data_IF_400417635290
#
_entry.id   IF_400417635290
#
_cell.length_a   1.000
_cell.length_b   1.000
_cell.length_c   1.000
_cell.angle_alpha   90.00
_cell.angle_beta   90.00
_cell.angle_gamma   90.00
#
_symmetry.space_group_name_H-M   'P 1'
#
loop_
_entity.id
_entity.type
_entity.pdbx_description
1 polymer ?
2 non-polymer ?
3 non-polymer ?
4 non-polymer ?
5 water ?
#
# COMPACT_ATOMS: atom_id res chain seq x y z
N UNK A 16 20.54 -7.02 20.32
CA UNK A 16 20.80 -8.49 19.99
C UNK A 16 19.55 -9.04 19.27
N UNK A 17 18.44 -8.32 19.47
CA UNK A 17 17.17 -8.56 18.81
C UNK A 17 17.20 -7.99 17.37
N UNK A 18 17.06 -8.85 16.37
CA UNK A 18 17.14 -8.41 14.98
C UNK A 18 15.78 -8.45 14.24
N UNK A 19 15.44 -7.36 13.58
CA UNK A 19 14.22 -7.29 12.77
C UNK A 19 14.59 -7.03 11.32
N UNK A 20 14.29 -7.97 10.42
CA UNK A 20 14.57 -7.81 8.99
C UNK A 20 13.59 -6.79 8.39
N UNK A 21 14.11 -5.81 7.69
CA UNK A 21 13.30 -4.83 7.01
C UNK A 21 13.54 -5.08 5.54
N UNK A 22 12.53 -5.63 4.88
CA UNK A 22 12.65 -6.13 3.51
C UNK A 22 11.82 -5.27 2.59
N UNK A 23 12.52 -4.43 1.81
CA UNK A 23 11.92 -3.35 1.07
C UNK A 23 12.55 -3.17 -0.30
N UNK A 24 11.79 -2.62 -1.27
CA UNK A 24 12.38 -2.26 -2.55
C UNK A 24 13.09 -0.91 -2.48
N UNK A 26 15.87 -0.23 -4.29
CA UNK A 26 16.24 0.03 -5.66
C UNK A 26 15.25 -0.65 -6.64
N UNK A 27 15.37 -0.29 -7.91
CA UNK A 27 14.55 -0.81 -8.99
C UNK A 27 13.26 -0.01 -9.22
N UNK A 28 12.36 -0.60 -10.03
CA UNK A 28 11.20 0.07 -10.60
C UNK A 28 10.24 0.73 -9.63
N UNK A 29 10.11 0.19 -8.43
CA UNK A 29 9.22 0.80 -7.40
C UNK A 29 9.99 1.26 -6.13
N UNK A 30 11.21 1.76 -6.35
CA UNK A 30 12.12 2.17 -5.29
C UNK A 30 11.56 3.30 -4.41
N UNK A 31 10.65 4.09 -4.94
CA UNK A 31 10.01 5.18 -4.15
C UNK A 31 9.30 4.60 -2.94
N UNK A 32 8.69 3.43 -3.13
CA UNK A 32 7.98 2.76 -2.04
C UNK A 32 8.91 2.36 -0.90
N UNK A 33 10.07 1.79 -1.20
CA UNK A 33 11.05 1.46 -0.18
C UNK A 33 11.56 2.69 0.56
N UNK A 34 11.83 3.75 -0.19
CA UNK A 34 12.28 4.97 0.43
C UNK A 34 11.24 5.46 1.44
N UNK A 36 8.64 3.94 3.01
CA UNK A 36 8.49 3.10 4.20
C UNK A 36 9.70 3.21 5.14
N UNK A 37 10.89 3.22 4.57
CA UNK A 37 12.11 3.27 5.36
C UNK A 37 12.16 4.57 6.19
N UNK A 38 11.80 5.68 5.58
CA UNK A 38 11.77 6.95 6.29
C UNK A 38 10.89 6.84 7.52
N UNK A 39 9.71 6.24 7.39
CA UNK A 39 8.84 6.06 8.54
C UNK A 39 9.37 5.09 9.58
N UNK A 40 9.91 3.95 9.15
CA UNK A 40 10.54 2.98 10.07
C UNK A 40 11.70 3.63 10.87
N UNK A 41 12.54 4.40 10.20
CA UNK A 41 13.66 5.09 10.83
C UNK A 41 13.19 6.06 11.93
N UNK A 42 12.15 6.85 11.67
CA UNK A 42 11.52 7.68 12.69
C UNK A 42 11.00 6.89 13.89
N UNK A 43 10.29 5.79 13.64
CA UNK A 43 9.82 4.93 14.72
C UNK A 43 10.98 4.35 15.54
N UNK A 44 12.00 3.83 14.87
CA UNK A 44 13.11 3.20 15.55
C UNK A 44 13.92 4.23 16.40
N UNK A 45 14.03 5.47 15.93
CA UNK A 45 14.73 6.50 16.71
C UNK A 45 13.91 6.80 17.97
N UNK A 46 12.60 6.80 17.82
CA UNK A 46 11.69 7.07 18.93
C UNK A 46 11.71 5.93 19.95
N UNK A 47 11.75 4.68 19.48
CA UNK A 47 11.67 3.48 20.32
C UNK A 47 12.68 2.45 19.85
N UNK A 48 13.95 2.66 20.21
CA UNK A 48 15.06 1.82 19.75
C UNK A 48 15.24 0.54 20.55
N UNK A 49 14.51 0.39 21.64
CA UNK A 49 14.62 -0.80 22.47
C UNK A 49 13.24 -1.40 22.76
N UNK A 50 13.22 -2.68 23.12
CA UNK A 50 12.01 -3.36 23.52
C UNK A 50 12.36 -4.45 24.53
N UNK A 51 11.56 -4.52 25.60
CA UNK A 51 11.82 -5.43 26.71
C UNK A 51 13.25 -5.24 27.24
N UNK A 52 13.71 -4.00 27.22
CA UNK A 52 15.02 -3.64 27.75
C UNK A 52 16.18 -4.01 26.83
N UNK A 53 15.90 -4.51 25.63
CA UNK A 53 16.95 -4.92 24.70
C UNK A 53 17.00 -4.01 23.46
N UNK A 54 18.19 -3.81 22.93
CA UNK A 54 18.39 -2.96 21.75
C UNK A 54 17.81 -3.69 20.52
N UNK A 55 17.06 -2.96 19.69
CA UNK A 55 16.51 -3.52 18.47
C UNK A 55 17.44 -3.15 17.33
N UNK A 56 17.91 -4.15 16.60
CA UNK A 56 18.70 -3.92 15.41
C UNK A 56 17.87 -4.18 14.17
N UNK A 57 17.88 -3.20 13.28
CA UNK A 57 17.24 -3.36 11.99
C UNK A 57 18.25 -3.92 11.00
N UNK A 58 17.80 -4.91 10.24
CA UNK A 58 18.57 -5.53 9.17
C UNK A 58 17.85 -5.16 7.87
N UNK A 59 18.32 -4.11 7.19
CA UNK A 59 17.73 -3.64 5.93
C UNK A 59 18.22 -4.53 4.79
N UNK A 60 17.27 -5.10 4.06
CA UNK A 60 17.54 -6.01 2.94
C UNK A 60 16.76 -5.49 1.74
N UNK A 61 17.50 -5.17 0.68
CA UNK A 61 16.93 -4.58 -0.52
C UNK A 61 16.42 -5.67 -1.44
N UNK A 62 15.15 -5.58 -1.83
CA UNK A 62 14.52 -6.55 -2.77
C UNK A 62 14.77 -6.20 -4.23
N UNK A 63 15.32 -5.00 -4.46
CA UNK A 63 15.56 -4.51 -5.81
C UNK A 63 14.30 -4.51 -6.69
N UNK A 64 13.11 -4.42 -6.06
CA UNK A 64 11.85 -4.45 -6.80
C UNK A 64 11.67 -5.75 -7.62
N UNK A 65 12.26 -6.86 -7.14
CA UNK A 65 12.19 -8.15 -7.83
C UNK A 65 11.59 -9.24 -6.92
N UNK A 66 10.75 -10.09 -7.52
CA UNK A 66 10.16 -11.25 -6.83
C UNK A 66 11.27 -12.19 -6.33
N UNK A 67 12.22 -12.52 -7.22
CA UNK A 67 13.31 -13.49 -6.88
C UNK A 67 14.11 -12.97 -5.71
N UNK A 68 14.48 -11.70 -5.75
CA UNK A 68 15.33 -11.14 -4.69
C UNK A 68 14.57 -10.89 -3.36
N UNK A 69 13.27 -10.60 -3.42
CA UNK A 69 12.46 -10.54 -2.22
C UNK A 69 12.50 -11.91 -1.56
N UNK A 70 12.29 -12.96 -2.36
CA UNK A 70 12.26 -14.32 -1.85
C UNK A 70 13.62 -14.66 -1.28
N UNK A 71 14.69 -14.36 -2.02
CA UNK A 71 16.06 -14.59 -1.53
C UNK A 71 16.35 -13.87 -0.20
N UNK A 72 15.97 -12.61 -0.11
CA UNK A 72 16.18 -11.81 1.11
C UNK A 72 15.49 -12.45 2.33
N UNK A 73 14.25 -12.86 2.16
CA UNK A 73 13.53 -13.51 3.25
C UNK A 73 14.18 -14.84 3.65
N UNK A 74 14.61 -15.60 2.64
CA UNK A 74 15.28 -16.89 2.90
C UNK A 74 16.55 -16.63 3.73
N UNK A 75 17.33 -15.61 3.35
CA UNK A 75 18.56 -15.26 4.09
C UNK A 75 18.32 -14.68 5.49
N UNK A 76 17.31 -13.84 5.61
CA UNK A 76 16.91 -13.29 6.90
C UNK A 76 16.61 -14.40 7.91
N UNK A 77 15.95 -15.44 7.45
CA UNK A 77 15.58 -16.54 8.31
C UNK A 77 16.74 -17.52 8.47
N UNK A 78 17.36 -17.96 7.36
CA UNK A 78 18.39 -19.02 7.45
C UNK A 78 19.71 -18.55 8.03
N UNK A 79 20.13 -17.36 7.66
CA UNK A 79 21.44 -16.84 7.97
C UNK A 79 21.38 -15.82 9.10
N UNK A 80 20.48 -14.85 9.02
CA UNK A 80 20.48 -13.75 10.00
C UNK A 80 19.77 -14.08 11.30
N UNK A 81 18.92 -15.11 11.26
CA UNK A 81 18.16 -15.61 12.43
C UNK A 81 17.29 -14.54 13.04
N UNK A 82 16.59 -13.78 12.21
CA UNK A 82 15.84 -12.65 12.73
C UNK A 82 14.66 -13.07 13.61
N UNK A 83 14.24 -12.19 14.50
CA UNK A 83 13.05 -12.43 15.31
C UNK A 83 11.76 -12.22 14.47
N UNK A 84 11.77 -11.21 13.60
CA UNK A 84 10.59 -10.81 12.88
C UNK A 84 10.99 -10.11 11.60
N UNK A 85 10.01 -9.92 10.72
CA UNK A 85 10.19 -9.30 9.42
C UNK A 85 9.18 -8.18 9.28
N UNK A 86 9.64 -7.02 8.85
CA UNK A 86 8.75 -5.93 8.39
C UNK A 86 8.96 -5.82 6.89
N UNK A 87 7.88 -5.95 6.13
CA UNK A 87 7.90 -5.88 4.68
C UNK A 87 6.86 -6.82 4.07
N UNK A 88 6.73 -6.88 2.74
CA UNK A 88 7.29 -5.93 1.81
C UNK A 88 6.22 -4.88 1.54
N UNK A 89 6.23 -4.27 0.35
CA UNK A 89 5.21 -3.27 -0.03
C UNK A 89 4.33 -3.82 -1.14
N UNK A 90 4.95 -4.22 -2.27
CA UNK A 90 4.19 -4.84 -3.34
C UNK A 90 3.65 -6.20 -2.90
N UNK A 91 2.35 -6.41 -3.11
CA UNK A 91 1.73 -7.68 -2.76
C UNK A 91 2.43 -8.88 -3.38
N UNK A 92 2.83 -8.78 -4.65
CA UNK A 92 3.61 -9.85 -5.26
C UNK A 92 4.83 -10.20 -4.41
N UNK A 93 5.53 -9.18 -3.90
CA UNK A 93 6.78 -9.43 -3.15
C UNK A 93 6.45 -9.96 -1.74
N UNK A 94 5.39 -9.44 -1.11
CA UNK A 94 4.95 -9.96 0.20
C UNK A 94 4.46 -11.37 0.07
N UNK A 95 3.83 -11.69 -1.05
CA UNK A 95 3.38 -13.08 -1.32
C UNK A 95 4.53 -14.04 -1.56
N UNK A 96 5.67 -13.54 -2.05
CA UNK A 96 6.86 -14.36 -2.24
C UNK A 96 7.43 -14.72 -0.89
N UNK A 97 7.34 -13.79 0.07
CA UNK A 97 7.99 -14.04 1.34
C UNK A 97 7.11 -14.54 2.47
N UNK A 98 5.82 -14.23 2.44
CA UNK A 98 4.86 -14.71 3.49
C UNK A 98 4.96 -16.21 3.72
N UNK A 99 5.05 -17.03 2.66
CA UNK A 99 5.15 -18.46 2.99
C UNK A 99 6.44 -18.81 3.71
N UNK A 100 7.52 -18.09 3.43
CA UNK A 100 8.79 -18.34 4.06
C UNK A 100 8.74 -18.00 5.57
N UNK A 101 8.10 -16.89 5.88
CA UNK A 101 7.88 -16.45 7.25
C UNK A 101 7.03 -17.50 7.97
N UNK A 102 5.93 -17.92 7.35
CA UNK A 102 5.00 -18.86 7.98
C UNK A 102 5.63 -20.21 8.27
N UNK A 103 6.35 -20.75 7.28
CA UNK A 103 6.98 -22.07 7.39
C UNK A 103 7.97 -22.11 8.53
N UNK A 104 8.61 -20.96 8.76
CA UNK A 104 9.62 -20.86 9.80
C UNK A 104 9.11 -20.17 11.08
N UNK A 105 7.81 -19.93 11.18
CA UNK A 105 7.21 -19.32 12.39
C UNK A 105 7.89 -18.03 12.78
N UNK A 106 8.09 -17.15 11.80
CA UNK A 106 8.73 -15.89 12.04
C UNK A 106 7.65 -14.83 11.82
N UNK A 107 7.34 -14.04 12.84
CA UNK A 107 6.26 -13.06 12.68
C UNK A 107 6.62 -12.05 11.60
N UNK A 109 5.03 -8.46 9.57
CA UNK A 109 4.05 -7.40 9.46
C UNK A 109 4.37 -6.61 8.19
N UNK A 110 3.45 -6.68 7.23
CA UNK A 110 3.58 -5.81 6.06
C UNK A 110 2.96 -4.42 6.37
N UNK A 111 3.70 -3.35 6.07
CA UNK A 111 3.09 -2.03 6.23
C UNK A 111 1.96 -1.72 5.25
N UNK A 112 1.97 -2.34 4.08
CA UNK A 112 1.25 -1.75 2.94
C UNK A 112 0.70 -2.72 1.87
N UNK A 113 1.03 -4.01 1.93
CA UNK A 113 0.43 -4.98 1.01
C UNK A 113 -1.04 -5.17 1.34
N UNK A 114 -1.88 -5.02 0.31
CA UNK A 114 -3.32 -5.02 0.46
C UNK A 114 -4.01 -6.28 -0.07
N UNK A 115 -3.30 -7.15 -0.79
CA UNK A 115 -3.93 -8.32 -1.35
C UNK A 115 -4.30 -9.30 -0.22
N UNK A 116 -5.54 -9.80 -0.21
CA UNK A 116 -5.98 -10.65 0.91
C UNK A 116 -5.13 -11.88 1.16
N UNK A 117 -4.56 -12.41 0.10
CA UNK A 117 -3.88 -13.70 0.14
C UNK A 117 -2.57 -13.64 0.93
N UNK A 118 -2.05 -12.42 1.15
CA UNK A 118 -0.84 -12.27 1.98
C UNK A 118 -1.03 -12.94 3.36
N UNK A 119 -2.17 -12.70 4.00
CA UNK A 119 -2.41 -13.19 5.37
C UNK A 119 -3.33 -14.43 5.42
N UNK A 120 -4.08 -14.68 4.36
CA UNK A 120 -5.13 -15.69 4.38
C UNK A 120 -4.56 -17.06 4.63
N UNK A 121 -5.12 -17.74 5.63
CA UNK A 121 -4.68 -19.10 5.96
C UNK A 121 -3.35 -19.16 6.71
N UNK A 122 -2.84 -18.01 7.18
CA UNK A 122 -1.55 -17.96 7.87
C UNK A 122 -1.76 -17.45 9.29
N UNK A 123 -0.89 -17.83 10.23
CA UNK A 123 -0.93 -17.32 11.59
C UNK A 123 0.11 -16.27 11.90
N UNK A 124 1.23 -16.28 11.17
CA UNK A 124 2.38 -15.45 11.51
C UNK A 124 2.49 -14.14 10.72
N UNK A 125 1.61 -13.93 9.75
CA UNK A 125 1.73 -12.84 8.79
C UNK A 125 0.52 -11.92 8.93
N UNK A 126 0.76 -10.63 9.16
CA UNK A 126 -0.31 -9.71 9.39
C UNK A 126 0.02 -8.39 8.69
N UNK A 127 -0.93 -7.48 8.69
CA UNK A 127 -0.73 -6.20 8.06
C UNK A 127 -1.33 -5.09 8.91
N UNK A 128 -0.86 -3.86 8.69
CA UNK A 128 -1.43 -2.68 9.40
C UNK A 128 -2.36 -1.82 8.54
N UNK A 129 -2.72 -2.34 7.36
CA UNK A 129 -3.53 -1.62 6.37
C UNK A 129 -4.76 -2.44 6.01
N UNK A 130 -5.69 -1.80 5.27
CA UNK A 130 -6.85 -2.48 4.71
C UNK A 130 -6.50 -3.51 3.66
N UNK A 131 -7.52 -4.25 3.21
CA UNK A 131 -7.38 -5.19 2.11
C UNK A 131 -8.21 -4.79 0.88
N UNK A 132 -7.89 -5.41 -0.25
CA UNK A 132 -8.39 -4.96 -1.54
C UNK A 132 -9.90 -5.17 -1.90
N UNK A 133 -10.56 -6.20 -1.35
CA UNK A 133 -12.00 -6.19 -1.50
C UNK A 133 -12.61 -4.83 -1.11
N UNK A 134 -12.16 -4.25 0.01
CA UNK A 134 -12.58 -2.90 0.42
C UNK A 134 -11.97 -1.79 -0.45
N UNK A 135 -10.67 -1.82 -0.71
CA UNK A 135 -10.08 -0.78 -1.57
C UNK A 135 -10.75 -0.75 -2.94
N UNK A 136 -11.00 -1.91 -3.55
CA UNK A 136 -11.69 -1.99 -4.84
C UNK A 136 -13.12 -1.49 -4.81
N UNK A 137 -13.88 -1.97 -3.83
CA UNK A 137 -15.28 -1.63 -3.66
C UNK A 137 -15.44 -0.14 -3.41
N UNK A 138 -14.51 0.44 -2.66
CA UNK A 138 -14.59 1.85 -2.28
C UNK A 138 -14.48 2.72 -3.53
N UNK A 140 -15.12 1.77 -6.60
CA UNK A 140 -16.26 1.41 -7.44
C UNK A 140 -17.48 2.26 -7.06
N UNK A 141 -17.75 2.37 -5.76
CA UNK A 141 -18.83 3.19 -5.23
C UNK A 141 -18.57 4.68 -5.47
N UNK A 142 -17.36 5.13 -5.18
CA UNK A 142 -16.98 6.53 -5.42
C UNK A 142 -17.18 6.92 -6.87
N UNK A 143 -16.70 6.08 -7.78
CA UNK A 143 -16.79 6.36 -9.22
C UNK A 143 -18.24 6.42 -9.68
N UNK A 144 -19.04 5.43 -9.28
CA UNK A 144 -20.40 5.31 -9.74
C UNK A 144 -21.34 6.31 -9.07
N UNK A 145 -21.25 6.43 -7.76
CA UNK A 145 -22.12 7.32 -7.00
C UNK A 145 -21.61 8.73 -7.05
N UNK A 146 -20.33 8.96 -6.80
CA UNK A 146 -19.85 10.36 -6.65
C UNK A 146 -19.45 11.06 -7.95
N UNK A 147 -18.86 10.32 -8.87
CA UNK A 147 -18.39 10.87 -10.13
C UNK A 147 -19.42 10.62 -11.25
N UNK A 148 -20.41 9.76 -11.01
CA UNK A 148 -21.37 9.39 -12.04
C UNK A 148 -20.76 8.65 -13.21
N UNK A 149 -19.65 7.97 -12.98
CA UNK A 149 -19.06 7.12 -14.00
C UNK A 149 -19.88 5.85 -14.18
N UNK A 150 -20.19 5.54 -15.43
CA UNK A 150 -20.96 4.34 -15.76
C UNK A 150 -20.20 3.39 -16.69
N UNK A 151 -19.20 3.89 -17.38
CA UNK A 151 -18.42 3.07 -18.34
C UNK A 151 -16.95 3.25 -18.03
N UNK A 152 -16.30 2.19 -17.57
CA UNK A 152 -14.92 2.29 -17.11
C UNK A 152 -14.05 1.27 -17.80
N UNK A 153 -12.90 1.72 -18.28
CA UNK A 153 -11.88 0.80 -18.80
C UNK A 153 -10.84 0.54 -17.70
N UNK A 154 -10.71 -0.72 -17.29
CA UNK A 154 -9.85 -1.10 -16.20
C UNK A 154 -8.55 -1.65 -16.79
N UNK A 155 -7.43 -1.01 -16.44
CA UNK A 155 -6.07 -1.37 -16.91
C UNK A 155 -5.40 -2.18 -15.80
N UNK A 156 -5.06 -3.44 -16.09
CA UNK A 156 -4.50 -4.38 -15.13
C UNK A 156 -3.07 -4.73 -15.53
N UNK A 157 -2.17 -4.71 -14.55
CA UNK A 157 -0.79 -5.15 -14.72
C UNK A 157 -0.75 -6.63 -14.40
N UNK A 158 -0.61 -7.44 -15.44
CA UNK A 158 -0.72 -8.91 -15.30
C UNK A 158 0.40 -9.53 -14.47
N UNK A 159 1.48 -8.77 -14.30
CA UNK A 159 2.63 -9.27 -13.56
C UNK A 159 2.50 -9.05 -12.05
N UNK A 160 1.48 -8.32 -11.61
CA UNK A 160 1.41 -7.91 -10.21
C UNK A 160 0.13 -8.44 -9.57
N UNK A 161 0.29 -9.36 -8.61
CA UNK A 161 -0.81 -9.92 -7.91
C UNK A 161 -1.69 -8.82 -7.34
N UNK A 162 -1.08 -7.72 -6.91
CA UNK A 162 -1.87 -6.61 -6.39
C UNK A 162 -2.86 -6.08 -7.41
N UNK A 163 -2.40 -5.88 -8.63
CA UNK A 163 -3.20 -5.34 -9.68
C UNK A 163 -4.31 -6.27 -10.11
N UNK A 164 -3.98 -7.55 -10.31
CA UNK A 164 -4.93 -8.51 -10.76
C UNK A 164 -6.10 -8.60 -9.76
N UNK A 165 -5.77 -8.61 -8.48
CA UNK A 165 -6.74 -8.68 -7.41
C UNK A 165 -7.59 -7.45 -7.31
N UNK A 166 -7.00 -6.27 -7.27
CA UNK A 166 -7.74 -5.03 -7.11
C UNK A 166 -8.72 -4.79 -8.27
N UNK A 167 -8.25 -5.09 -9.48
CA UNK A 167 -9.09 -4.97 -10.66
C UNK A 167 -10.33 -5.87 -10.48
N UNK A 168 -10.14 -7.15 -10.10
CA UNK A 168 -11.23 -8.07 -9.85
C UNK A 168 -12.21 -7.48 -8.83
N UNK A 169 -11.66 -6.96 -7.74
CA UNK A 169 -12.56 -6.46 -6.65
C UNK A 169 -13.31 -5.21 -7.04
N UNK A 170 -12.64 -4.32 -7.77
CA UNK A 170 -13.31 -3.15 -8.31
C UNK A 170 -14.44 -3.56 -9.26
N UNK A 171 -14.13 -4.44 -10.18
CA UNK A 171 -15.09 -4.82 -11.23
C UNK A 171 -16.31 -5.52 -10.65
N UNK A 172 -16.12 -6.41 -9.68
CA UNK A 172 -17.24 -7.07 -9.02
C UNK A 172 -18.24 -6.03 -8.47
N UNK A 173 -17.73 -5.07 -7.72
CA UNK A 173 -18.59 -4.05 -7.13
C UNK A 173 -19.16 -3.07 -8.20
N UNK A 174 -18.33 -2.59 -9.12
CA UNK A 174 -18.77 -1.60 -10.11
C UNK A 174 -19.93 -2.13 -10.97
N UNK A 175 -19.80 -3.36 -11.42
CA UNK A 175 -20.83 -4.03 -12.21
C UNK A 175 -22.07 -4.42 -11.38
N UNK A 176 -21.87 -4.79 -10.10
CA UNK A 176 -22.99 -5.02 -9.18
C UNK A 176 -23.84 -3.76 -9.02
N UNK A 177 -23.21 -2.61 -9.09
CA UNK A 177 -23.90 -1.34 -9.05
C UNK A 177 -24.63 -1.01 -10.36
N UNK A 178 -24.30 -1.71 -11.45
CA UNK A 178 -24.91 -1.47 -12.76
C UNK A 178 -23.98 -0.88 -13.82
N UNK A 179 -22.72 -0.69 -13.46
CA UNK A 179 -21.74 -0.13 -14.36
C UNK A 179 -21.28 -1.14 -15.39
N UNK A 180 -20.64 -0.63 -16.41
CA UNK A 180 -20.10 -1.50 -17.46
C UNK A 180 -18.61 -1.29 -17.58
N UNK A 181 -17.91 -2.39 -17.85
CA UNK A 181 -16.47 -2.38 -17.87
C UNK A 181 -15.90 -3.05 -19.12
N UNK A 182 -14.78 -2.51 -19.55
CA UNK A 182 -13.92 -3.15 -20.54
C UNK A 182 -12.56 -3.31 -19.89
N UNK A 183 -11.94 -4.48 -20.10
CA UNK A 183 -10.65 -4.80 -19.52
C UNK A 183 -9.54 -4.76 -20.57
N UNK A 184 -8.43 -4.13 -20.24
CA UNK A 184 -7.20 -4.19 -21.01
C UNK A 184 -6.06 -4.55 -20.05
N UNK A 185 -4.93 -4.94 -20.65
CA UNK A 185 -3.87 -5.59 -19.93
C UNK A 185 -2.50 -5.07 -20.34
N UNK A 186 -1.59 -4.95 -19.37
CA UNK A 186 -0.22 -4.55 -19.64
C UNK A 186 0.70 -5.24 -18.64
N UNK A 187 2.00 -4.98 -18.76
CA UNK A 187 3.03 -5.50 -17.87
C UNK A 187 3.84 -4.37 -17.24
N UNK A 188 4.28 -4.59 -16.00
CA UNK A 188 5.27 -3.76 -15.33
C UNK A 188 6.44 -3.55 -16.29
N UNK A 189 6.92 -2.32 -16.45
CA UNK A 189 8.04 -2.07 -17.33
C UNK A 189 7.63 -1.54 -18.68
N UNK A 190 6.36 -1.69 -19.06
CA UNK A 190 5.89 -1.28 -20.39
C UNK A 190 6.00 0.25 -20.53
N UNK A 191 6.36 0.72 -21.72
CA UNK A 191 6.47 2.16 -21.99
C UNK A 191 5.39 2.67 -22.96
N UNK A 192 4.83 1.76 -23.75
CA UNK A 192 3.92 2.09 -24.86
C UNK A 192 2.59 1.41 -24.58
N UNK A 193 1.58 2.25 -24.41
CA UNK A 193 0.22 1.78 -24.11
C UNK A 193 -0.77 2.10 -25.23
N UNK A 194 -0.25 2.25 -26.45
CA UNK A 194 -1.08 2.61 -27.61
C UNK A 194 -2.16 1.59 -27.92
N UNK A 195 -1.82 0.30 -27.90
CA UNK A 195 -2.81 -0.74 -28.22
C UNK A 195 -3.95 -0.68 -27.20
N UNK A 196 -3.60 -0.65 -25.92
CA UNK A 196 -4.62 -0.67 -24.84
C UNK A 196 -5.47 0.58 -24.83
N UNK A 197 -4.83 1.75 -25.08
CA UNK A 197 -5.58 3.00 -25.11
C UNK A 197 -6.51 3.06 -26.30
N UNK A 198 -6.12 2.45 -27.42
CA UNK A 198 -6.99 2.37 -28.60
C UNK A 198 -8.26 1.54 -28.29
N UNK A 199 -8.09 0.37 -27.67
CA UNK A 199 -9.22 -0.41 -27.18
C UNK A 199 -10.00 0.43 -26.15
N UNK A 200 -9.29 1.04 -25.21
CA UNK A 200 -9.97 1.82 -24.18
C UNK A 200 -10.88 2.87 -24.77
N UNK A 202 -12.30 3.21 -27.70
CA UNK A 202 -13.42 2.68 -28.48
C UNK A 202 -14.60 2.29 -27.61
N UNK A 203 -14.38 2.15 -26.30
CA UNK A 203 -15.46 1.85 -25.36
C UNK A 203 -16.22 3.13 -24.94
N UNK A 204 -15.74 4.29 -25.38
CA UNK A 204 -16.30 5.61 -24.95
C UNK A 204 -16.51 5.63 -23.44
N UNK A 205 -15.39 5.47 -22.69
CA UNK A 205 -15.46 5.49 -21.25
C UNK A 205 -15.66 6.88 -20.63
N UNK A 206 -16.30 6.90 -19.47
CA UNK A 206 -16.34 8.08 -18.58
C UNK A 206 -15.05 8.18 -17.76
N UNK A 207 -14.39 7.03 -17.54
CA UNK A 207 -13.18 6.99 -16.69
C UNK A 207 -12.33 5.78 -17.08
N UNK A 208 -11.03 5.90 -16.88
CA UNK A 208 -10.16 4.74 -16.89
C UNK A 208 -9.66 4.56 -15.46
N UNK A 209 -9.54 3.30 -15.03
CA UNK A 209 -9.08 2.95 -13.68
C UNK A 209 -7.88 2.02 -13.85
N UNK A 210 -6.74 2.42 -13.30
CA UNK A 210 -5.48 1.72 -13.49
C UNK A 210 -5.04 1.17 -12.15
N UNK A 211 -4.85 -0.15 -12.06
CA UNK A 211 -4.58 -0.80 -10.78
C UNK A 211 -3.10 -1.24 -10.60
N UNK A 212 -2.22 -0.65 -11.39
CA UNK A 212 -0.78 -0.90 -11.28
C UNK A 212 -0.06 0.09 -10.35
N UNK A 213 1.22 0.32 -10.64
CA UNK A 213 2.07 1.20 -9.80
C UNK A 213 2.42 2.48 -10.56
N UNK A 214 2.95 3.46 -9.83
CA UNK A 214 3.14 4.83 -10.34
C UNK A 214 3.88 4.93 -11.67
N UNK A 215 4.87 4.05 -11.94
CA UNK A 215 5.56 4.27 -13.19
C UNK A 215 4.67 4.07 -14.40
N UNK A 216 3.84 3.05 -14.38
CA UNK A 216 2.95 2.80 -15.50
C UNK A 216 1.72 3.68 -15.46
N UNK A 217 1.25 4.03 -14.26
CA UNK A 217 0.07 4.86 -14.14
C UNK A 217 0.41 6.21 -14.79
N UNK A 218 1.59 6.73 -14.50
CA UNK A 218 1.99 8.04 -15.01
C UNK A 218 2.07 8.03 -16.56
N UNK A 219 2.65 6.97 -17.11
CA UNK A 219 2.84 6.88 -18.55
C UNK A 219 1.49 6.69 -19.26
N UNK A 220 0.63 5.84 -18.70
CA UNK A 220 -0.73 5.69 -19.25
C UNK A 220 -1.46 7.02 -19.26
N UNK A 221 -1.32 7.77 -18.18
CA UNK A 221 -2.00 9.03 -18.05
C UNK A 221 -1.54 10.04 -19.12
N UNK A 222 -0.23 10.17 -19.33
CA UNK A 222 0.30 11.06 -20.37
C UNK A 222 -0.20 10.66 -21.76
N UNK A 223 -0.11 9.38 -22.06
CA UNK A 223 -0.56 8.89 -23.35
C UNK A 223 -2.08 9.03 -23.53
N UNK A 224 -2.86 8.88 -22.46
CA UNK A 224 -4.31 9.01 -22.55
C UNK A 224 -4.72 10.46 -22.83
N UNK A 225 -4.07 11.40 -22.13
CA UNK A 225 -4.37 12.81 -22.33
C UNK A 225 -3.92 13.28 -23.73
N UNK A 226 -2.70 12.92 -24.13
CA UNK A 226 -2.19 13.16 -25.48
C UNK A 226 -3.17 12.70 -26.55
N UNK A 227 -3.87 11.58 -26.30
CA UNK A 227 -4.92 11.09 -27.22
C UNK A 227 -6.19 11.97 -27.31
N UNK A 228 -6.41 12.88 -26.37
CA UNK A 228 -7.66 13.63 -26.32
C UNK A 228 -8.63 13.14 -25.25
N UNK A 229 -8.26 12.13 -24.46
CA UNK A 229 -9.15 11.67 -23.37
C UNK A 229 -9.37 12.77 -22.35
N UNK A 230 -10.63 13.12 -22.12
CA UNK A 230 -11.01 14.15 -21.19
C UNK A 230 -11.80 13.59 -19.98
N UNK A 231 -11.95 12.27 -19.89
CA UNK A 231 -12.63 11.66 -18.74
C UNK A 231 -11.72 11.58 -17.48
N UNK A 232 -12.23 10.90 -16.46
CA UNK A 232 -11.52 10.75 -15.20
C UNK A 232 -10.43 9.72 -15.35
N UNK A 233 -9.29 9.97 -14.71
CA UNK A 233 -8.27 8.92 -14.53
C UNK A 233 -8.27 8.58 -13.06
N UNK A 234 -8.50 7.32 -12.76
CA UNK A 234 -8.64 6.79 -11.40
C UNK A 234 -7.58 5.74 -11.20
N UNK A 235 -7.07 5.62 -9.98
CA UNK A 235 -6.13 4.54 -9.65
C UNK A 235 -6.27 4.10 -8.19
N UNK A 236 -5.54 3.05 -7.84
CA UNK A 236 -5.42 2.64 -6.45
C UNK A 236 -4.20 3.24 -5.77
N UNK A 237 -3.86 2.66 -4.62
CA UNK A 237 -2.77 3.13 -3.77
C UNK A 237 -1.41 3.04 -4.45
N UNK A 238 -1.33 2.25 -5.52
CA UNK A 238 -0.14 2.20 -6.35
C UNK A 238 0.27 3.51 -6.93
N UNK A 239 -0.68 4.46 -7.02
CA UNK A 239 -0.42 5.80 -7.47
C UNK A 239 0.34 6.66 -6.47
N UNK A 240 0.39 6.23 -5.20
CA UNK A 240 0.69 7.16 -4.09
C UNK A 240 2.17 7.32 -3.82
N UNK A 241 2.88 7.95 -4.75
CA UNK A 241 4.31 8.31 -4.62
C UNK A 241 4.39 9.68 -5.29
N UNK A 242 5.23 10.58 -4.79
CA UNK A 242 5.38 11.86 -5.49
C UNK A 242 5.90 11.71 -6.91
N UNK A 243 6.55 10.58 -7.19
CA UNK A 243 7.00 10.29 -8.55
C UNK A 243 5.86 10.28 -9.57
N UNK A 244 4.66 9.93 -9.14
CA UNK A 244 3.49 10.01 -10.02
C UNK A 244 3.38 11.38 -10.70
N UNK A 245 3.51 12.41 -9.90
CA UNK A 245 3.46 13.81 -10.36
C UNK A 245 4.72 14.24 -11.10
N UNK A 246 5.89 13.79 -10.60
CA UNK A 246 7.18 14.08 -11.24
C UNK A 246 7.20 13.58 -12.69
N UNK A 247 6.71 12.35 -12.90
CA UNK A 247 6.64 11.75 -14.24
C UNK A 247 5.43 12.30 -15.02
N UNK A 248 4.27 12.28 -14.38
CA UNK A 248 3.01 12.61 -15.04
C UNK A 248 2.72 14.06 -15.42
N UNK A 249 3.27 15.01 -14.68
CA UNK A 249 2.97 16.43 -14.86
C UNK A 249 1.48 16.77 -14.99
N UNK A 250 1.16 17.58 -15.97
CA UNK A 250 -0.22 18.04 -16.25
C UNK A 250 -1.17 16.86 -16.49
N UNK A 251 -0.66 15.78 -17.07
CA UNK A 251 -1.48 14.64 -17.42
C UNK A 251 -2.12 13.96 -16.18
N UNK A 252 -1.49 14.08 -15.01
CA UNK A 252 -2.09 13.55 -13.78
C UNK A 252 -2.84 14.61 -12.96
N UNK A 253 -2.98 15.83 -13.45
CA UNK A 253 -3.87 16.78 -12.75
C UNK A 253 -5.31 16.25 -12.76
N UNK A 254 -5.96 16.32 -11.60
CA UNK A 254 -7.31 15.77 -11.45
C UNK A 254 -7.38 14.27 -11.30
N UNK A 255 -6.24 13.57 -11.38
CA UNK A 255 -6.20 12.13 -11.12
C UNK A 255 -6.69 11.85 -9.70
N UNK A 256 -7.63 10.92 -9.57
CA UNK A 256 -8.14 10.52 -8.27
C UNK A 256 -7.65 9.13 -7.89
N UNK A 257 -7.26 8.94 -6.63
CA UNK A 257 -6.78 7.63 -6.22
C UNK A 257 -7.15 7.26 -4.79
N UNK A 258 -7.31 5.98 -4.54
CA UNK A 258 -7.55 5.53 -3.20
C UNK A 258 -6.21 5.31 -2.52
N UNK A 259 -6.14 5.65 -1.24
CA UNK A 259 -4.97 5.36 -0.44
C UNK A 259 -5.39 5.24 1.02
N UNK A 260 -4.41 5.35 1.93
CA UNK A 260 -4.55 4.96 3.31
C UNK A 260 -4.62 6.15 4.24
N UNK A 261 -4.42 7.36 3.72
CA UNK A 261 -3.96 8.47 4.54
C UNK A 261 -3.99 9.80 3.82
N UNK A 262 -4.22 10.88 4.55
CA UNK A 262 -3.81 12.22 4.11
C UNK A 262 -3.36 12.97 5.35
N UNK A 263 -2.23 13.67 5.28
CA UNK A 263 -1.69 14.29 6.48
C UNK A 263 -2.63 15.31 7.11
N UNK A 264 -3.42 15.99 6.29
CA UNK A 264 -4.35 16.97 6.81
C UNK A 264 -5.52 16.30 7.54
N UNK A 265 -5.68 14.97 7.41
CA UNK A 265 -6.73 14.25 8.13
C UNK A 265 -6.27 13.73 9.49
N UNK A 266 -5.00 13.94 9.84
CA UNK A 266 -4.44 13.38 11.08
C UNK A 266 -5.26 13.85 12.27
N UNK A 267 -5.58 12.91 13.14
CA UNK A 267 -6.61 13.09 14.12
C UNK A 267 -6.15 12.67 15.53
N UNK A 268 -5.71 11.42 15.69
CA UNK A 268 -5.20 10.98 16.97
C UNK A 268 -3.78 11.58 17.26
N UNK A 269 -3.34 11.58 18.54
CA UNK A 269 -2.13 12.33 18.86
C UNK A 269 -0.82 11.76 18.30
N UNK A 270 -0.73 10.46 18.12
CA UNK A 270 0.44 9.88 17.50
C UNK A 270 0.51 10.31 16.02
N UNK A 271 -0.67 10.41 15.37
CA UNK A 271 -0.70 10.81 13.96
C UNK A 271 -0.34 12.28 13.78
N UNK A 272 -0.85 13.14 14.67
CA UNK A 272 -0.51 14.57 14.60
C UNK A 272 0.97 14.79 14.87
N UNK A 273 1.51 14.06 15.85
CA UNK A 273 2.95 14.14 16.16
C UNK A 273 3.79 13.67 15.01
N UNK A 274 3.44 12.54 14.40
CA UNK A 274 4.17 12.06 13.24
C UNK A 274 4.23 13.11 12.12
N UNK A 275 3.13 13.83 11.88
CA UNK A 275 3.13 14.89 10.88
C UNK A 275 4.21 15.92 11.22
N UNK A 276 4.19 16.43 12.46
CA UNK A 276 5.15 17.45 12.83
C UNK A 276 6.60 16.94 12.80
N UNK A 277 6.86 15.70 13.26
CA UNK A 277 8.20 15.15 13.26
C UNK A 277 8.70 14.93 11.82
N UNK A 278 7.80 14.47 10.96
CA UNK A 278 8.19 14.17 9.58
C UNK A 278 8.49 15.48 8.87
N UNK A 279 7.60 16.46 9.05
CA UNK A 279 7.78 17.79 8.48
C UNK A 279 9.12 18.45 8.89
N UNK A 280 9.49 18.30 10.15
CA UNK A 280 10.70 18.89 10.69
C UNK A 280 11.92 18.26 10.02
N UNK A 281 11.89 16.96 9.80
CA UNK A 281 13.04 16.25 9.21
C UNK A 281 13.18 16.41 7.70
N UNK A 282 12.04 16.52 7.01
CA UNK A 282 11.98 16.41 5.54
C UNK A 282 11.46 17.65 4.82
N UNK A 283 10.86 18.59 5.55
CA UNK A 283 10.39 19.85 4.98
C UNK A 283 9.19 19.71 4.06
N UNK A 284 8.44 18.62 4.20
CA UNK A 284 7.24 18.35 3.41
C UNK A 284 6.35 17.44 4.23
N UNK A 285 5.06 17.41 3.88
CA UNK A 285 4.06 16.57 4.55
C UNK A 285 4.38 15.08 4.32
N UNK A 286 4.14 14.22 5.31
CA UNK A 286 4.31 12.82 5.07
C UNK A 286 3.19 12.24 4.21
N UNK A 287 3.47 11.04 3.69
CA UNK A 287 2.51 10.35 2.85
C UNK A 287 2.20 8.98 3.50
N UNK A 288 1.25 8.27 2.93
CA UNK A 288 0.70 7.05 3.52
C UNK A 288 1.81 6.07 3.88
N UNK A 289 2.71 5.84 2.94
CA UNK A 289 3.73 4.83 3.18
C UNK A 289 4.72 5.26 4.28
N UNK A 290 4.95 6.56 4.47
CA UNK A 290 5.74 7.00 5.64
C UNK A 290 5.04 6.57 6.93
N UNK A 291 3.75 6.88 7.06
CA UNK A 291 2.98 6.60 8.27
C UNK A 291 2.85 5.09 8.49
N UNK A 292 2.64 4.40 7.40
CA UNK A 292 2.46 2.95 7.45
C UNK A 292 3.76 2.22 7.89
N UNK A 293 4.91 2.70 7.43
CA UNK A 293 6.20 2.17 7.90
C UNK A 293 6.38 2.34 9.41
N UNK A 294 6.04 3.51 9.90
CA UNK A 294 6.13 3.83 11.33
C UNK A 294 5.23 2.88 12.10
N UNK A 295 4.01 2.67 11.60
CA UNK A 295 3.06 1.81 12.29
C UNK A 295 3.42 0.32 12.29
N UNK A 296 4.03 -0.17 11.21
CA UNK A 296 4.43 -1.56 11.15
C UNK A 296 5.39 -1.81 12.29
N UNK A 297 6.36 -0.91 12.44
CA UNK A 297 7.35 -1.03 13.49
C UNK A 297 6.74 -0.92 14.88
N UNK A 299 3.64 -1.24 15.91
CA UNK A 299 2.74 -2.35 16.20
C UNK A 299 3.49 -3.61 16.56
N UNK A 300 4.56 -3.89 15.82
CA UNK A 300 5.37 -5.09 16.12
C UNK A 300 5.94 -5.02 17.54
N UNK A 301 6.48 -3.86 17.90
CA UNK A 301 7.10 -3.68 19.23
C UNK A 301 6.04 -3.66 20.35
N UNK A 302 4.89 -3.07 20.08
CA UNK A 302 3.75 -3.12 21.01
C UNK A 302 3.37 -4.56 21.30
N UNK A 303 3.35 -5.39 20.25
CA UNK A 303 3.02 -6.81 20.34
C UNK A 303 4.05 -7.58 21.15
N UNK A 304 5.33 -7.28 20.92
CA UNK A 304 6.42 -7.88 21.71
C UNK A 304 6.27 -7.53 23.21
N UNK A 305 5.94 -6.28 23.50
CA UNK A 305 5.75 -5.85 24.88
C UNK A 305 4.58 -6.57 25.55
N UNK A 306 3.45 -6.73 24.86
CA UNK A 306 2.33 -7.48 25.37
C UNK A 306 2.66 -8.97 25.54
N UNK A 307 3.45 -9.53 24.63
CA UNK A 307 3.88 -10.91 24.76
C UNK A 307 4.72 -11.09 26.02
N UNK A 308 5.56 -10.10 26.33
CA UNK A 308 6.38 -10.12 27.54
C UNK A 308 7.64 -10.95 27.39
N UNK A 309 7.92 -11.43 26.18
CA UNK A 309 9.11 -12.23 25.93
C UNK A 309 9.36 -12.29 24.43
N UNK A 310 10.46 -12.91 24.01
CA UNK A 310 10.77 -13.07 22.58
C UNK A 310 10.32 -14.40 21.95
N UNK A 311 9.28 -14.99 22.52
CA UNK A 311 8.66 -16.19 21.98
C UNK A 311 7.87 -15.74 20.74
N UNK A 312 8.32 -16.23 19.60
CA UNK A 312 7.71 -15.90 18.32
C UNK A 312 6.24 -16.27 18.18
N UNK A 313 5.81 -17.39 18.77
CA UNK A 313 4.39 -17.75 18.71
C UNK A 313 3.53 -16.75 19.50
N UNK A 314 3.99 -16.36 20.70
CA UNK A 314 3.27 -15.34 21.49
C UNK A 314 3.29 -13.99 20.81
N UNK A 315 4.40 -13.64 20.17
CA UNK A 315 4.45 -12.36 19.42
C UNK A 315 3.43 -12.40 18.30
N UNK A 316 3.42 -13.48 17.52
CA UNK A 316 2.44 -13.65 16.45
C UNK A 316 1.00 -13.51 16.98
N UNK A 317 0.70 -14.20 18.09
CA UNK A 317 -0.62 -14.12 18.71
C UNK A 317 -0.99 -12.67 19.09
N UNK A 318 -0.04 -11.95 19.66
CA UNK A 318 -0.29 -10.59 20.14
C UNK A 318 -0.49 -9.59 18.97
N UNK A 319 0.16 -9.84 17.83
CA UNK A 319 -0.01 -8.95 16.70
C UNK A 319 -1.50 -8.96 16.32
N UNK A 320 -2.11 -10.14 16.39
CA UNK A 320 -3.52 -10.31 16.01
C UNK A 320 -4.53 -9.88 17.11
N UNK A 321 -4.04 -9.48 18.27
CA UNK A 321 -4.87 -8.94 19.31
C UNK A 321 -4.75 -7.42 19.43
N UNK A 322 -4.06 -6.77 18.49
CA UNK A 322 -3.85 -5.31 18.54
C UNK A 322 -5.19 -4.58 18.37
N UNK A 323 -5.53 -3.75 19.35
CA UNK A 323 -6.83 -3.06 19.40
C UNK A 323 -6.63 -1.64 19.90
N UNK A 324 -7.37 -0.70 19.34
CA UNK A 324 -7.32 0.70 19.78
C UNK A 324 -5.92 1.26 19.87
N UNK A 325 -5.05 0.91 18.92
CA UNK A 325 -3.67 1.37 18.93
C UNK A 325 -3.56 2.68 18.14
N UNK A 326 -3.13 3.75 18.78
CA UNK A 326 -2.95 5.03 18.09
C UNK A 326 -1.73 4.99 17.17
N UNK A 327 -1.98 4.90 15.87
CA UNK A 327 -0.91 4.83 14.88
C UNK A 327 -0.84 6.14 14.10
N UNK A 328 0.30 6.33 13.43
CA UNK A 328 0.50 7.46 12.52
C UNK A 328 -0.52 7.45 11.39
N UNK A 329 -0.93 6.25 10.96
CA UNK A 329 -1.86 6.10 9.82
C UNK A 329 -3.33 6.02 10.24
N UNK A 330 -3.61 6.14 11.53
CA UNK A 330 -4.97 6.04 12.06
C UNK A 330 -4.97 5.08 13.25
N UNK A 331 -6.15 4.87 13.84
CA UNK A 331 -6.30 3.89 14.93
C UNK A 331 -6.21 2.51 14.32
N UNK A 332 -5.33 1.68 14.87
CA UNK A 332 -5.08 0.34 14.31
C UNK A 332 -5.81 -0.71 15.15
N UNK A 333 -6.64 -1.50 14.46
CA UNK A 333 -7.32 -2.67 14.99
C UNK A 333 -7.06 -3.81 14.02
N UNK A 334 -6.43 -4.88 14.47
CA UNK A 334 -6.10 -5.99 13.58
C UNK A 334 -7.04 -7.15 13.87
N UNK A 335 -7.73 -7.63 12.84
CA UNK A 335 -8.68 -8.75 13.02
C UNK A 335 -7.99 -10.10 13.19
N UNK A 336 -8.80 -11.13 13.41
CA UNK A 336 -8.31 -12.47 13.69
C UNK A 336 -7.63 -13.12 12.47
N UNK A 337 -7.83 -12.54 11.28
CA UNK A 337 -7.12 -12.94 10.05
C UNK A 337 -5.81 -12.18 9.76
N UNK A 338 -5.46 -11.23 10.62
CA UNK A 338 -4.29 -10.40 10.43
C UNK A 338 -4.50 -9.20 9.53
N UNK A 339 -5.76 -8.83 9.29
CA UNK A 339 -6.09 -7.66 8.48
C UNK A 339 -6.56 -6.51 9.35
N UNK A 340 -6.09 -5.31 9.05
CA UNK A 340 -6.44 -4.14 9.79
C UNK A 340 -7.76 -3.51 9.29
N UNK A 341 -8.61 -3.10 10.22
CA UNK A 341 -9.88 -2.44 9.92
C UNK A 341 -9.59 -0.96 9.77
N UNK A 342 -9.43 -0.50 8.53
CA UNK A 342 -8.96 0.87 8.23
C UNK A 342 -9.80 1.48 7.15
N UNK A 343 -9.83 2.80 7.14
CA UNK A 343 -10.63 3.53 6.19
C UNK A 343 -9.87 3.81 4.90
N UNK A 344 -10.61 3.90 3.81
CA UNK A 344 -10.04 4.30 2.55
C UNK A 344 -10.11 5.83 2.43
N UNK A 345 -8.99 6.43 2.04
CA UNK A 345 -8.93 7.85 1.71
C UNK A 345 -8.85 8.02 0.20
N UNK A 346 -9.73 8.85 -0.35
CA UNK A 346 -9.65 9.26 -1.76
C UNK A 346 -8.96 10.62 -1.83
N UNK A 347 -7.86 10.67 -2.57
CA UNK A 347 -7.09 11.88 -2.78
C UNK A 347 -7.13 12.27 -4.24
N UNK A 348 -6.79 13.50 -4.54
CA UNK A 348 -6.79 14.04 -5.91
C UNK A 348 -5.56 14.92 -6.11
N UNK A 349 -4.95 14.84 -7.30
CA UNK A 349 -3.83 15.69 -7.66
C UNK A 349 -4.39 17.03 -8.10
N UNK A 350 -3.95 18.08 -7.41
CA UNK A 350 -4.28 19.44 -7.79
C UNK A 350 -3.07 20.36 -7.66
N UNK A 351 -2.75 21.06 -8.75
CA UNK A 351 -1.62 21.98 -8.81
C UNK A 351 -0.32 21.35 -8.37
N UNK A 352 -0.04 20.14 -8.83
CA UNK A 352 1.24 19.50 -8.56
C UNK A 352 1.47 19.00 -7.14
N UNK A 353 0.40 18.90 -6.34
CA UNK A 353 0.46 18.23 -5.06
C UNK A 353 -0.85 17.47 -4.80
N UNK A 354 -0.94 16.79 -3.65
CA UNK A 354 -2.08 15.89 -3.38
C UNK A 354 -3.04 16.47 -2.32
N UNK A 355 -4.31 16.66 -2.72
CA UNK A 355 -5.37 17.15 -1.85
C UNK A 355 -6.20 16.00 -1.33
N UNK A 356 -6.75 16.17 -0.14
CA UNK A 356 -7.77 15.27 0.40
C UNK A 356 -9.06 15.50 -0.39
N UNK A 357 -9.69 14.41 -0.80
CA UNK A 357 -10.98 14.49 -1.45
C UNK A 357 -12.11 13.87 -0.57
N UNK A 358 -11.92 12.64 -0.07
CA UNK A 358 -12.97 12.04 0.76
C UNK A 358 -12.43 10.88 1.61
N UNK A 359 -13.17 10.56 2.66
CA UNK A 359 -12.89 9.35 3.44
C UNK A 359 -14.07 8.39 3.29
N UNK A 360 -13.79 7.11 3.04
CA UNK A 360 -14.83 6.07 2.94
C UNK A 360 -14.55 5.07 4.05
N UNK A 361 -15.41 5.06 5.06
CA UNK A 361 -15.31 4.10 6.16
C UNK A 361 -16.04 2.84 5.73
N UNK A 362 -15.68 1.68 6.32
CA UNK A 362 -16.29 0.40 5.88
C UNK A 362 -17.83 0.41 5.78
N UNK A 363 -18.47 1.02 6.77
CA UNK A 363 -19.95 1.11 6.81
C UNK A 363 -20.58 1.93 5.68
N UNK A 364 -19.86 2.89 5.10
CA UNK A 364 -20.45 3.71 3.99
C UNK A 364 -20.73 2.89 2.74
N UNK A 365 -20.34 1.61 2.73
CA UNK A 365 -20.66 0.72 1.62
C UNK A 365 -21.65 -0.30 2.13
#
# INVERSE_FOLDING_TARGET
>A
XGSDKIHHHHHHXRKVVKIAVILPXTGGISAFGRXVWEGIQIAHEEKPTVLGEEVELVLLDTRSEKTEAANAAARAIDKEKVLAIIGEVASAHSLAIAPIAEENKVPXVTPASTNPLVTQGRKFVSRVCFIDPFQGAAXAVFAYKNLGAKRVVVFTDVEQDYSVGLSNFFINKFTELGGQVKRVFFRSGDQDFSAQLSVAXSFNPDAIYITGYYPEIALISRQARQLGFTGYILAGDGADAPELIEIGGEAVEGLLFTTHYHPKAASNPVAKKFVEVYKEKYGKEPAALNALGYDAYXVLLDAIERAGSFDREKIAEEIRKTRNFNGASGIINIDENGDAIKSVVVNIVKNGSVDFEAVINPDDLK
#
